data_IF_322887386857
#
_entry.id   IF_322887386857
#
_cell.length_a   1.000
_cell.length_b   1.000
_cell.length_c   1.000
_cell.angle_alpha   90.00
_cell.angle_beta   90.00
_cell.angle_gamma   90.00
#
_symmetry.space_group_name_H-M   'P 1'
#
loop_
_entity.id
_entity.type
_entity.pdbx_description
1 polymer ?
#
# COMPACT_ATOMS: atom_id res chain seq x y z
N UNK A 1 -0.86 6.34 2.41
CA UNK A 1 -1.00 5.65 4.33
C UNK A 1 -0.21 4.52 3.71
N UNK A 2 -0.42 3.65 3.10
CA UNK A 2 0.04 2.40 2.68
C UNK A 2 1.62 2.05 3.25
N UNK A 3 2.32 2.94 2.50
CA UNK A 3 4.00 3.19 2.59
C UNK A 3 4.41 3.63 3.46
N UNK A 4 3.57 4.69 4.03
CA UNK A 4 4.52 5.00 5.23
C UNK A 4 4.08 4.38 6.75
N UNK A 5 3.11 3.57 6.54
CA UNK A 5 2.25 2.38 7.69
C UNK A 5 3.77 1.20 7.75
N UNK A 6 4.01 1.03 6.56
CA UNK A 6 4.84 -0.60 6.01
C UNK A 6 6.09 0.10 6.41
N UNK A 7 6.43 1.01 6.47
CA UNK A 7 8.18 1.45 6.43
C UNK A 7 8.57 1.84 8.20
N UNK A 8 7.29 2.61 8.67
CA UNK A 8 7.27 2.58 9.93
C UNK A 8 7.02 1.34 11.00
N UNK A 9 6.43 0.73 10.69
CA UNK A 9 6.12 -0.47 11.14
C UNK A 9 7.15 -1.81 11.34
N UNK A 10 7.71 -1.76 9.98
CA UNK A 10 8.57 -3.15 9.63
C UNK A 10 10.31 -2.42 10.40
N UNK A 11 10.05 -1.13 11.01
CA UNK A 11 11.85 -1.24 11.31
C UNK A 11 12.69 -1.23 10.95
N UNK A 12 12.82 -1.17 9.60
CA UNK A 12 14.02 -1.27 8.35
C UNK A 12 14.02 -2.78 7.87
N UNK A 13 13.29 -3.90 8.59
CA UNK A 13 13.08 -4.86 7.35
C UNK A 13 12.88 -4.75 6.27
N UNK A 14 11.95 -4.35 6.07
CA UNK A 14 11.31 -3.57 4.29
C UNK A 14 11.47 -1.99 4.18
N UNK A 15 11.63 -2.02 2.61
CA UNK A 15 11.65 -0.69 1.86
C UNK A 15 10.30 -0.37 1.40
N UNK A 16 9.05 -0.20 1.64
CA UNK A 16 8.05 0.56 1.17
C UNK A 16 7.82 1.64 0.06
N UNK A 17 7.00 1.39 -1.06
CA UNK A 17 7.32 2.11 -1.63
C UNK A 17 5.52 2.38 -2.39
N UNK A 18 5.20 3.06 -3.18
CA UNK A 18 3.75 3.57 -3.41
C UNK A 18 3.36 4.36 -4.66
N UNK A 19 2.45 3.52 -5.33
CA UNK A 19 2.26 4.53 -6.82
C UNK A 19 1.33 4.07 -7.42
N UNK A 20 0.71 4.83 -8.51
CA UNK A 20 -0.77 4.90 -9.12
C UNK A 20 -0.95 5.01 -9.90
N UNK A 21 -1.48 4.64 -11.11
CA UNK A 21 -2.32 4.21 -12.89
C UNK A 21 -2.34 5.82 -12.96
N UNK A 22 -2.54 6.08 -12.01
CA UNK A 22 -2.86 7.77 -12.67
C UNK A 22 -3.08 8.95 -11.20
N UNK A 23 -1.88 8.93 -10.55
CA UNK A 23 -1.19 9.75 -9.93
C UNK A 23 -1.59 11.21 -10.04
N UNK A 24 -2.00 11.79 -9.17
CA UNK A 24 -2.79 12.82 -8.39
C UNK A 24 -1.63 14.06 -8.87
N UNK A 25 -1.05 14.06 -8.60
CA UNK A 25 0.10 14.79 -7.99
C UNK A 25 0.81 15.53 -6.68
N UNK A 26 0.28 14.80 -6.02
CA UNK A 26 0.51 15.21 -4.32
C UNK A 26 -0.23 14.11 -3.98
N UNK A 27 0.52 13.85 -2.90
CA UNK A 27 -0.65 13.09 -1.25
C UNK A 27 -1.84 13.38 -1.07
N UNK A 28 -2.65 13.25 -0.67
CA UNK A 28 -3.97 13.77 0.20
C UNK A 28 -3.35 14.33 1.07
N UNK A 29 -4.02 15.80 1.48
CA UNK A 29 -3.90 16.12 2.63
C UNK A 29 -4.64 15.81 3.83
N UNK A 30 -5.59 14.70 3.95
CA UNK A 30 -6.22 14.21 4.97
C UNK A 30 -5.53 12.91 5.14
N UNK A 31 -4.64 12.55 4.40
CA UNK A 31 -3.78 10.99 4.43
C UNK A 31 -2.31 11.65 5.31
N UNK A 32 -1.91 12.78 5.06
CA UNK A 32 -0.86 13.10 5.63
C UNK A 32 -0.94 13.92 6.67
N UNK A 33 -2.44 14.48 7.34
CA UNK A 33 -2.70 14.91 8.62
C UNK A 33 -3.01 13.33 9.44
N UNK A 34 -3.40 12.51 8.79
CA UNK A 34 -3.35 11.17 9.51
C UNK A 34 -2.62 11.09 9.56
N UNK A 35 -1.40 10.92 9.27
CA UNK A 35 -0.45 9.96 9.52
C UNK A 35 0.14 11.07 10.48
N UNK A 36 0.38 12.19 10.13
CA UNK A 36 1.40 13.21 11.34
C UNK A 36 0.63 12.98 12.82
N UNK A 37 -0.98 12.76 12.89
CA UNK A 37 -1.71 12.93 14.26
C UNK A 37 -1.31 11.58 15.02
N UNK A 38 -1.10 10.43 13.92
CA UNK A 38 -0.58 8.92 14.48
C UNK A 38 1.17 9.01 14.99
N UNK A 39 1.43 10.09 14.74
CA UNK A 39 3.18 10.11 14.96
C UNK A 39 4.30 8.98 13.79
N UNK A 40 3.72 8.94 12.95
CA UNK A 40 4.48 8.40 11.65
C UNK A 40 4.93 9.44 10.68
N UNK A 41 6.15 9.37 10.12
CA UNK A 41 6.67 10.40 9.32
C UNK A 41 6.45 10.32 7.72
N UNK A 42 5.73 10.90 7.55
CA UNK A 42 5.10 11.96 6.28
C UNK A 42 6.21 12.54 5.27
N UNK A 43 7.91 12.26 5.18
CA UNK A 43 9.13 12.82 5.32
C UNK A 43 9.35 11.63 3.44
N UNK A 44 9.26 12.48 2.70
CA UNK A 44 9.52 11.48 0.92
C UNK A 44 8.50 10.96 0.51
N UNK A 45 7.24 11.35 1.14
CA UNK A 45 5.65 11.14 0.56
C UNK A 45 6.13 11.85 -0.52
N UNK A 46 5.59 11.16 -2.10
CA UNK A 46 4.60 11.63 -3.24
C UNK A 46 4.11 11.21 -4.05
N UNK A 47 3.41 11.60 -4.66
CA UNK A 47 2.39 11.34 -5.53
C UNK A 47 3.17 10.44 -6.87
N UNK A 48 3.49 9.68 -7.10
CA UNK A 48 3.71 8.93 -8.59
C UNK A 48 3.13 8.04 -9.45
N UNK A 49 3.33 7.84 -10.78
CA UNK A 49 3.64 7.05 -11.57
C UNK A 49 3.69 5.04 -11.19
N UNK A 50 3.00 4.40 -11.49
CA UNK A 50 3.70 2.80 -10.93
C UNK A 50 5.23 2.42 -12.16
N UNK A 51 4.74 3.76 -13.12
CA UNK A 51 5.56 3.14 -13.98
C UNK A 51 7.57 3.53 -13.98
N UNK A 52 7.52 4.14 -12.66
CA UNK A 52 8.97 4.44 -12.32
C UNK A 52 9.81 2.93 -11.87
N UNK A 53 8.56 2.14 -10.94
CA UNK A 53 8.80 0.86 -11.00
C UNK A 53 9.28 -0.70 -12.06
N UNK A 54 8.31 -0.32 -13.01
CA UNK A 54 8.97 -0.74 -14.26
C UNK A 54 9.94 -0.53 -15.13
N UNK A 55 10.54 0.41 -15.00
CA UNK A 55 11.73 1.27 -15.79
C UNK A 55 13.21 0.70 -15.45
N UNK A 56 14.61 0.34 -16.24
CA UNK A 56 15.32 0.24 -15.77
C UNK A 56 15.90 0.94 -14.74
N UNK A 57 16.34 0.29 -13.78
CA UNK A 57 17.50 0.64 -12.03
C UNK A 57 16.19 0.42 -11.49
N UNK A 58 14.85 0.48 -11.74
CA UNK A 58 13.58 0.80 -10.45
C UNK A 58 14.45 -0.22 -9.42
N UNK A 59 13.88 -0.11 -8.08
CA UNK A 59 14.88 -1.05 -6.75
C UNK A 59 13.99 -1.95 -7.42
N UNK A 60 14.43 -3.20 -6.63
CA UNK A 60 14.07 -4.76 -7.21
C UNK A 60 12.73 -5.21 -6.14
N UNK A 61 11.50 -5.31 -6.43
CA UNK A 61 10.77 -5.63 -5.66
C UNK A 61 10.29 -7.17 -5.66
N UNK A 62 9.84 -7.22 -3.83
CA UNK A 62 9.43 -8.60 -4.02
C UNK A 62 7.96 -9.13 -3.08
N UNK A 63 7.12 -7.88 -3.41
CA UNK A 63 5.89 -8.06 -3.24
C UNK A 63 5.33 -6.68 -3.74
N UNK A 64 4.11 -7.02 -4.57
CA UNK A 64 3.00 -5.73 -4.84
C UNK A 64 1.78 -6.13 -4.47
N UNK A 65 1.53 -5.15 -3.58
CA UNK A 65 -0.56 -5.27 -3.55
C UNK A 65 -0.94 -3.61 -4.02
N UNK A 66 -1.98 -3.96 -4.35
CA UNK A 66 -3.07 -3.75 -5.05
C UNK A 66 -3.92 -3.29 -3.83
N UNK A 67 -4.04 -1.63 -3.54
CA UNK A 67 -4.95 -1.31 -2.49
C UNK A 67 -6.40 -0.90 -3.01
N UNK A 68 -6.60 -0.19 -4.16
CA UNK A 68 -7.70 0.32 -4.80
C UNK A 68 -8.12 -0.77 -5.37
N UNK A 69 -9.83 -0.60 -5.00
CA UNK A 69 -10.68 -1.38 -5.92
C UNK A 69 -10.43 -1.81 -7.57
N UNK A 70 -9.69 -0.24 -7.84
CA UNK A 70 -10.12 0.37 -9.56
C UNK A 70 -8.76 -0.42 -9.74
N UNK A 71 -7.57 -0.18 -9.18
CA UNK A 71 -6.14 -0.49 -9.73
C UNK A 71 -6.43 -2.14 -10.11
N UNK A 72 -6.88 -2.91 -9.54
CA UNK A 72 -7.47 -3.93 -9.82
C UNK A 72 -7.55 -4.36 -10.75
N UNK A 73 -8.60 -3.66 -11.98
CA UNK A 73 -9.29 -4.24 -13.18
C UNK A 73 -8.59 -3.37 -14.16
N UNK A 74 -7.15 -2.69 -13.84
CA UNK A 74 -6.21 -1.82 -14.45
C UNK A 74 -5.29 -2.71 -15.14
N UNK A 75 -4.57 -2.49 -16.32
CA UNK A 75 -3.50 -3.71 -17.01
C UNK A 75 -2.52 -3.15 -16.43
N UNK A 76 -1.57 -4.02 -15.21
CA UNK A 76 -0.40 -3.31 -14.46
C UNK A 76 0.96 -3.56 -15.40
N UNK A 77 1.69 -2.61 -15.42
CA UNK A 77 3.15 -2.75 -16.13
C UNK A 77 3.65 -3.88 -15.28
N UNK A 78 4.92 -4.84 -16.16
CA UNK A 78 5.47 -5.76 -16.17
C UNK A 78 6.33 -5.52 -15.35
N UNK A 79 6.37 -6.24 -13.76
CA UNK A 79 7.36 -5.96 -13.19
C UNK A 79 8.49 -6.75 -13.42
N UNK A 80 10.25 -6.06 -12.85
CA UNK A 80 11.17 -7.18 -13.28
C UNK A 80 11.22 -7.63 -12.03
N UNK A 81 11.55 -9.21 -11.98
CA UNK A 81 11.82 -10.01 -10.83
C UNK A 81 11.02 -10.76 -10.32
N UNK A 82 9.88 -10.94 -11.28
CA UNK A 82 8.98 -11.11 -11.06
C UNK A 82 7.94 -11.19 -9.31
N UNK A 83 7.90 -9.79 -8.99
CA UNK A 83 7.28 -9.85 -7.33
C UNK A 83 6.40 -11.05 -7.12
N UNK A 84 6.06 -10.96 -5.73
CA UNK A 84 4.78 -12.23 -5.37
C UNK A 84 3.86 -10.71 -5.57
N UNK A 85 2.45 -10.74 -6.08
CA UNK A 85 0.54 -9.76 -6.25
C UNK A 85 -0.11 -10.43 -5.42
N UNK A 86 -0.79 -9.94 -4.45
CA UNK A 86 -2.26 -9.98 -3.76
C UNK A 86 -3.13 -8.57 -4.41
N UNK A 87 -4.23 -8.47 -4.48
CA UNK A 87 -4.71 -7.98 -4.02
C UNK A 87 -5.34 -7.35 -2.76
N UNK A 88 -5.60 -6.42 -2.09
CA UNK A 88 -5.58 -6.19 -0.67
C UNK A 88 -6.93 -4.59 -0.65
N UNK A 89 -8.07 -4.99 -1.86
CA UNK A 89 -8.69 -3.72 -2.20
C UNK A 89 -9.83 -3.12 -0.72
N UNK A 90 -9.63 -1.72 -1.34
CA UNK A 90 -10.46 -1.37 0.23
C UNK A 90 -10.99 -0.23 -0.57
N UNK A 91 -12.25 0.56 -0.49
CA UNK A 91 -12.76 1.39 -0.96
C UNK A 91 -11.57 2.62 -0.87
N UNK A 92 -11.88 3.23 -2.37
CA UNK A 92 -10.79 4.48 -2.29
C UNK A 92 -11.04 5.66 -1.36
N UNK A 93 -10.88 6.09 -0.29
CA UNK A 93 -11.06 7.31 0.65
C UNK A 93 -11.13 8.57 -0.34
N UNK A 94 -10.09 8.92 -1.13
CA UNK A 94 -10.18 9.99 -1.95
C UNK A 94 -11.06 10.31 -2.80
N UNK A 95 -12.04 9.00 -2.84
CA UNK A 95 -13.15 8.83 -3.78
C UNK A 95 -14.27 9.62 -2.90
N UNK A 96 -14.39 9.41 -1.88
CA UNK A 96 -15.63 9.65 -0.91
C UNK A 96 -16.00 11.58 -1.42
N UNK A 97 -17.43 11.25 -1.42
CA UNK A 97 -17.84 13.36 -1.36
C UNK A 97 -18.53 13.19 -0.42
N UNK A 98 -19.09 14.36 0.34
CA UNK A 98 -19.45 14.69 1.46
C UNK A 98 -18.82 15.39 1.95
N UNK A 99 -19.39 15.07 3.35
CA UNK A 99 -18.84 16.18 4.53
C UNK A 99 -17.39 16.47 4.95
N UNK A 100 -16.77 18.13 5.49
CA UNK A 100 -15.13 17.00 6.00
C UNK A 100 -15.31 15.93 7.04
N UNK A 101 -15.77 15.42 7.78
CA UNK A 101 -16.31 14.69 9.02
C UNK A 101 -16.04 13.60 8.08
N UNK A 102 -17.36 13.14 6.79
CA UNK A 102 -17.16 12.27 5.71
C UNK A 102 -16.05 11.45 5.52
N UNK A 103 -15.52 12.57 5.24
CA UNK A 103 -14.27 12.16 4.40
C UNK A 103 -13.12 12.06 5.04
N UNK A 104 -12.84 12.46 6.43
CA UNK A 104 -11.76 12.02 7.20
C UNK A 104 -12.29 10.68 8.19
N UNK A 105 -13.11 10.30 8.18
CA UNK A 105 -13.94 8.94 8.29
C UNK A 105 -13.34 7.99 7.30
N UNK A 106 -13.59 8.37 5.94
CA UNK A 106 -12.97 7.13 4.85
C UNK A 106 -11.75 7.31 5.10
N UNK A 107 -10.87 7.74 5.18
CA UNK A 107 -9.34 8.19 5.13
C UNK A 107 -9.06 7.32 6.58
N UNK A 108 -10.08 7.54 7.89
CA UNK A 108 -9.29 6.53 8.90
C UNK A 108 -9.64 5.19 8.82
N UNK A 109 -11.11 4.66 8.35
CA UNK A 109 -11.65 3.52 8.23
C UNK A 109 -10.30 2.67 7.13
N UNK A 110 -9.97 3.33 5.83
CA UNK A 110 -8.69 3.23 5.11
C UNK A 110 -7.46 2.44 5.98
N UNK A 111 -7.15 3.67 6.91
CA UNK A 111 -6.08 3.53 7.66
C UNK A 111 -5.95 2.25 8.36
N UNK A 112 -6.95 2.40 9.00
CA UNK A 112 -7.46 0.75 10.30
C UNK A 112 -7.25 -0.10 9.44
N UNK A 113 -8.13 -0.25 8.47
CA UNK A 113 -7.75 -1.52 7.54
C UNK A 113 -6.66 -2.14 7.05
N UNK A 114 -5.95 -1.34 6.39
CA UNK A 114 -3.98 -1.22 5.98
C UNK A 114 -3.43 -1.58 7.32
N UNK A 115 -3.55 -0.88 8.50
CA UNK A 115 -2.85 -0.77 9.53
C UNK A 115 -2.90 -2.40 9.86
N UNK A 116 -4.28 -3.16 10.20
CA UNK A 116 -4.46 -4.53 10.35
C UNK A 116 -3.79 -5.49 9.99
N UNK A 117 -4.13 -4.77 7.89
CA UNK A 117 -3.22 -6.26 6.92
C UNK A 117 -1.94 -6.11 6.90
N UNK A 118 -1.33 -4.92 7.35
CA UNK A 118 0.03 -4.45 7.13
C UNK A 118 0.65 -5.59 8.68
N UNK A 119 -0.07 -5.15 9.76
CA UNK A 119 0.22 -6.17 11.06
C UNK A 119 0.14 -7.45 10.64
N UNK A 120 -0.79 -7.81 9.93
CA UNK A 120 -0.86 -9.61 9.57
C UNK A 120 0.39 -9.67 8.59
N UNK A 121 0.79 -8.95 7.73
CA UNK A 121 1.62 -9.53 7.05
C UNK A 121 3.36 -9.70 7.60
N UNK A 122 3.30 -8.52 8.17
CA UNK A 122 4.87 -8.46 8.93
C UNK A 122 5.05 -9.82 10.37
N UNK A 123 3.73 -10.47 10.75
CA UNK A 123 4.07 -10.86 11.58
C UNK A 123 4.36 -12.41 10.70
N UNK A 124 4.33 -12.97 9.46
CA UNK A 124 4.54 -14.24 9.19
C UNK A 124 5.88 -14.57 8.92
N UNK A 125 6.13 -15.96 9.08
CA UNK A 125 7.72 -15.98 8.99
C UNK A 125 8.21 -16.31 7.50
N UNK A 126 8.39 -15.28 7.17
CA UNK A 126 8.78 -15.08 5.51
C UNK A 126 10.03 -15.90 5.28
N UNK A 127 10.88 -15.66 6.29
CA UNK A 127 12.53 -16.43 5.70
C UNK A 127 12.05 -17.80 5.87
N UNK A 128 11.21 -18.34 6.64
CA UNK A 128 10.46 -20.07 7.39
C UNK A 128 9.48 -20.33 5.71
N UNK A 129 9.23 -19.62 5.16
CA UNK A 129 7.65 -20.30 4.29
C UNK A 129 8.63 -20.39 2.73
N UNK A 130 7.67 -21.52 2.11
CA UNK A 130 8.00 -21.38 0.62
C UNK A 130 7.35 -20.48 -0.03
N UNK A 131 7.58 -20.13 -1.12
CA UNK A 131 6.80 -19.34 -1.73
C UNK A 131 5.68 -19.45 -2.30
N UNK A 132 4.96 -20.56 -2.47
CA UNK A 132 3.75 -21.08 -2.37
C UNK A 132 3.12 -20.46 -1.52
N UNK A 133 3.29 -20.86 0.01
CA UNK A 133 2.78 -20.85 0.89
C UNK A 133 2.50 -19.31 1.74
N UNK A 134 3.75 -18.78 1.40
CA UNK A 134 3.85 -17.08 1.22
C UNK A 134 2.84 -16.50 0.35
N UNK A 135 2.45 -16.74 -0.99
CA UNK A 135 1.62 -16.42 -1.69
C UNK A 135 -0.20 -16.83 -1.35
N UNK A 136 -0.16 -17.69 -0.21
CA UNK A 136 -1.50 -17.65 -0.15
C UNK A 136 -1.83 -17.11 1.27
N UNK A 137 -0.65 -17.45 1.80
CA UNK A 137 -1.12 -16.24 2.90
C UNK A 137 -1.04 -14.28 2.95
N UNK A 138 -0.39 -14.18 2.15
CA UNK A 138 -0.71 -12.53 2.03
C UNK A 138 -2.16 -12.52 1.10
N UNK A 139 -2.54 -13.73 0.17
CA UNK A 139 -4.14 -13.64 -0.31
C UNK A 139 -4.83 -13.84 0.52
N UNK A 140 -4.56 -14.46 1.89
CA UNK A 140 -5.80 -14.61 2.99
C UNK A 140 -5.79 -13.20 3.50
N UNK A 141 -4.41 -12.54 3.80
CA UNK A 141 -4.71 -11.28 4.34
C UNK A 141 -5.46 -10.16 3.39
N UNK A 142 -5.87 -10.38 2.47
CA UNK A 142 -6.16 -9.30 1.19
C UNK A 142 -8.13 -9.12 1.72
N UNK A 143 -8.49 -10.58 2.18
CA UNK A 143 -9.94 -10.82 2.38
C UNK A 143 -10.50 -10.97 4.05
N UNK A 144 -8.92 -10.47 4.35
CA UNK A 144 -9.20 -10.57 6.13
C UNK A 144 -9.92 -8.87 7.18
#
# INVERSE_FOLDING_TARGET
MAEALLNHKSTGNFNAFSAGSHPSGAPRPEALALLQSTGISTAGLRSKSWNEFAAPGAPHLDFVFTVCDNAANEQCPYWPGQPMTAHWGIPDPAAMKGSPEEIARAFRDAFVTLDRRIGLFLSLPLAMLQQLAIQEEINKIGKA
#
